data_IF_966063514115
#
_entry.id   IF_966063514115
#
_cell.length_a   1.000
_cell.length_b   1.000
_cell.length_c   1.000
_cell.angle_alpha   90.00
_cell.angle_beta   90.00
_cell.angle_gamma   90.00
#
_symmetry.space_group_name_H-M   'P 1'
#
loop_
_entity.id
_entity.type
_entity.pdbx_description
1 polymer ?
#
# COMPACT_ATOMS: atom_id res chain seq x y z
N UNK A 1 -1.85 -5.64 -11.06
CA UNK A 1 -1.49 -5.27 -9.81
C UNK A 1 -2.71 -5.56 -8.61
N UNK A 2 -2.44 -6.15 -7.63
CA UNK A 2 -3.50 -7.11 -6.79
C UNK A 2 -3.33 -6.03 -5.64
N UNK A 3 -4.38 -5.30 -5.61
CA UNK A 3 -4.81 -4.57 -3.99
C UNK A 3 -5.46 -5.62 -2.33
N UNK A 4 -4.34 -5.17 -1.79
CA UNK A 4 -4.79 -5.94 -0.37
C UNK A 4 -5.38 -5.18 0.55
N UNK A 5 -6.60 -5.16 1.29
CA UNK A 5 -6.79 -4.34 2.24
C UNK A 5 -8.25 -4.99 2.99
N UNK A 6 -8.06 -4.56 4.47
CA UNK A 6 -9.39 -4.96 5.16
C UNK A 6 -11.17 -4.06 5.06
N UNK A 7 -10.91 -3.16 3.95
CA UNK A 7 -12.23 -2.13 3.90
C UNK A 7 -12.72 -2.54 2.37
N UNK A 8 -13.58 -3.11 2.30
CA UNK A 8 -14.22 -3.01 0.77
C UNK A 8 -13.94 -1.76 0.34
N UNK A 9 -14.77 -0.42 0.38
CA UNK A 9 -14.42 0.89 0.24
C UNK A 9 -12.83 1.39 -0.46
N UNK A 10 -11.79 0.68 -0.09
CA UNK A 10 -10.56 1.01 -0.31
C UNK A 10 -10.59 0.02 -1.44
N UNK A 11 -10.76 -1.15 -1.44
CA UNK A 11 -10.35 -2.18 -2.42
C UNK A 11 -10.73 -2.20 -3.66
N UNK A 12 -12.08 -1.01 -3.59
CA UNK A 12 -13.12 -0.57 -4.60
C UNK A 12 -12.43 1.14 -5.52
N UNK A 13 -11.94 1.78 -4.64
CA UNK A 13 -10.76 2.75 -5.00
C UNK A 13 -10.13 2.27 -5.53
N UNK A 14 -9.51 1.33 -5.19
CA UNK A 14 -7.81 0.68 -5.68
C UNK A 14 -8.24 -0.36 -6.80
N UNK A 15 -9.42 -0.93 -7.43
CA UNK A 15 -10.30 -1.00 -8.65
C UNK A 15 -10.11 0.39 -9.79
N UNK A 16 -10.70 1.58 -9.60
CA UNK A 16 -10.77 2.88 -10.39
C UNK A 16 -9.41 3.09 -10.74
N UNK A 17 -8.28 2.88 -9.49
CA UNK A 17 -6.57 3.38 -10.11
C UNK A 17 -6.58 2.75 -10.35
N UNK A 18 -6.43 1.38 -10.87
CA UNK A 18 -5.87 0.77 -11.70
C UNK A 18 -5.58 -0.69 -11.56
N UNK A 19 -5.95 -1.38 -10.05
CA UNK A 19 -5.81 -2.26 -9.52
C UNK A 19 -6.90 -3.36 -10.64
N UNK A 20 -6.18 -4.02 -10.84
CA UNK A 20 -6.92 -5.95 -11.32
C UNK A 20 -7.68 -6.97 -10.74
N UNK A 21 -7.02 -7.19 -9.66
CA UNK A 21 -7.20 -7.81 -8.85
C UNK A 21 -7.82 -7.23 -7.55
N UNK A 22 -8.35 -7.70 -6.14
CA UNK A 22 -8.41 -7.11 -4.93
C UNK A 22 -9.18 -8.64 -4.25
N UNK A 23 -8.15 -7.99 -2.56
CA UNK A 23 -8.30 -9.01 -1.46
C UNK A 23 -8.62 -8.54 -0.32
N UNK A 24 -9.57 -9.23 0.01
CA UNK A 24 -9.96 -8.30 1.35
C UNK A 24 -9.32 -9.18 2.15
N UNK A 25 -8.97 -8.93 3.14
CA UNK A 25 -8.13 -9.53 4.32
C UNK A 25 -9.17 -9.95 5.26
N UNK A 26 -10.06 -9.56 5.54
CA UNK A 26 -11.02 -9.74 6.22
C UNK A 26 -11.89 -11.34 6.24
N UNK A 27 -12.25 -11.83 4.64
CA UNK A 27 -12.46 -12.69 4.15
C UNK A 27 -11.96 -14.18 3.69
N UNK A 28 -10.16 -13.69 3.35
CA UNK A 28 -9.97 -14.62 2.91
C UNK A 28 -8.52 -14.52 3.56
N UNK A 29 -7.65 -15.58 3.45
CA UNK A 29 -5.97 -15.50 3.62
C UNK A 29 -5.07 -14.52 3.13
N UNK A 30 -4.86 -13.55 2.95
CA UNK A 30 -4.16 -12.36 1.68
C UNK A 30 -3.14 -13.41 1.09
N UNK A 31 -2.54 -13.92 1.68
CA UNK A 31 -1.20 -15.02 0.89
C UNK A 31 -1.68 -16.21 0.46
N UNK A 32 -2.34 -16.64 0.64
CA UNK A 32 -2.72 -17.84 -0.03
C UNK A 32 -3.83 -17.24 -1.59
N UNK A 33 -4.60 -16.43 -1.25
CA UNK A 33 -5.19 -15.97 -2.12
C UNK A 33 -4.28 -14.89 -3.29
N UNK A 34 -3.30 -14.19 -2.43
CA UNK A 34 -2.04 -13.85 -4.19
C UNK A 34 -1.55 -14.80 -4.75
N UNK A 35 -1.65 -16.11 -4.03
CA UNK A 35 -0.69 -16.99 -4.68
C UNK A 35 -1.31 -17.87 -5.64
N UNK A 36 -2.65 -17.84 -5.46
CA UNK A 36 -3.52 -18.16 -6.21
C UNK A 36 -3.95 -17.35 -7.64
N UNK A 37 -3.96 -16.21 -7.07
CA UNK A 37 -4.45 -15.57 -8.21
C UNK A 37 -3.09 -14.91 -9.29
N UNK A 38 -1.62 -14.90 -8.65
CA UNK A 38 -0.43 -14.90 -9.60
C UNK A 38 0.16 -16.72 -9.68
N UNK A 39 -0.59 -17.67 -9.52
CA UNK A 39 0.11 -18.99 -9.95
C UNK A 39 1.40 -19.08 -9.33
N UNK A 40 1.32 -18.55 -7.81
CA UNK A 40 3.08 -18.90 -7.65
C UNK A 40 3.58 -17.69 -6.74
N UNK A 41 2.89 -16.86 -6.54
CA UNK A 41 3.18 -15.67 -5.85
C UNK A 41 3.44 -14.36 -6.72
N UNK A 42 3.86 -13.41 -6.41
CA UNK A 42 3.94 -11.96 -6.56
C UNK A 42 5.53 -12.12 -6.93
N UNK A 43 5.83 -11.07 -7.99
CA UNK A 43 7.21 -10.90 -8.34
C UNK A 43 7.68 -9.64 -7.55
N UNK A 44 6.91 -8.64 -7.09
CA UNK A 44 7.12 -7.35 -6.10
C UNK A 44 6.31 -7.77 -5.28
N UNK A 45 5.96 -7.37 -4.29
CA UNK A 45 5.24 -6.47 -3.02
C UNK A 45 5.83 -5.62 -2.36
N UNK A 46 4.90 -4.81 -1.96
CA UNK A 46 4.92 -3.21 -1.57
C UNK A 46 4.01 -3.46 -0.23
N UNK A 47 4.73 -3.03 1.03
CA UNK A 47 3.65 -2.74 1.61
C UNK A 47 4.45 -0.56 2.26
N UNK A 48 2.75 -0.54 2.03
CA UNK A 48 2.76 0.94 2.31
C UNK A 48 2.15 1.12 3.77
N UNK A 49 2.14 0.49 4.44
CA UNK A 49 0.81 0.73 5.76
C UNK A 49 2.16 0.68 7.33
N UNK A 50 3.16 -0.67 7.50
CA UNK A 50 4.06 -0.93 8.09
C UNK A 50 3.57 -1.60 9.02
N UNK A 51 2.52 -2.05 9.40
CA UNK A 51 1.92 -2.79 10.42
C UNK A 51 2.77 -4.52 10.48
N UNK A 52 3.00 -5.09 11.48
CA UNK A 52 3.49 -6.58 11.18
C UNK A 52 3.02 -7.31 10.59
N UNK A 53 1.51 -7.32 10.77
CA UNK A 53 0.64 -8.25 9.63
C UNK A 53 0.88 -7.90 8.09
N UNK A 54 1.00 -6.74 7.48
CA UNK A 54 0.84 -6.76 6.41
C UNK A 54 2.80 -6.82 5.75
N UNK A 55 3.56 -6.00 6.03
CA UNK A 55 4.76 -6.02 6.01
C UNK A 55 5.18 -8.50 5.68
N UNK A 56 4.31 -8.83 6.72
CA UNK A 56 4.58 -10.13 7.22
C UNK A 56 4.06 -10.81 5.98
N UNK A 57 2.83 -10.93 5.27
CA UNK A 57 2.21 -11.20 4.52
C UNK A 57 2.44 -10.54 3.02
N UNK A 58 2.71 -9.38 3.10
CA UNK A 58 3.77 -9.13 1.65
C UNK A 58 4.83 -9.66 1.47
N UNK A 59 5.45 -10.11 2.32
CA UNK A 59 6.77 -11.07 2.08
C UNK A 59 6.63 -12.26 1.70
N UNK A 60 5.33 -13.08 2.70
CA UNK A 60 5.33 -14.51 2.24
C UNK A 60 4.62 -14.58 1.09
N UNK A 61 3.36 -13.69 0.16
CA UNK A 61 3.22 -13.55 -1.01
C UNK A 61 4.11 -13.46 -2.16
N UNK A 62 5.01 -13.89 -1.98
CA UNK A 62 6.20 -13.64 -3.30
C UNK A 62 5.79 -14.63 -3.37
N UNK A 63 6.68 -14.87 -4.55
CA UNK A 63 7.51 -16.58 -5.81
C UNK A 63 8.67 -15.93 -5.21
N UNK A 64 9.61 -16.98 -5.98
CA UNK A 64 11.39 -17.42 -5.61
C UNK A 64 11.59 -16.46 -6.41
N UNK A 65 12.65 -15.82 -5.90
CA UNK A 65 13.72 -14.62 -6.17
C UNK A 65 12.30 -13.32 -6.55
N UNK A 66 11.32 -12.88 -5.67
CA UNK A 66 10.64 -11.66 -5.66
C UNK A 66 10.84 -10.81 -4.53
N UNK A 67 10.75 -9.37 -5.15
CA UNK A 67 11.43 -8.52 -4.40
C UNK A 67 10.26 -7.71 -3.16
N UNK A 68 10.67 -7.21 -2.09
CA UNK A 68 9.41 -6.48 -1.17
C UNK A 68 10.28 -4.98 -1.13
N UNK A 69 9.36 -4.33 -1.30
CA UNK A 69 9.59 -3.01 -1.24
C UNK A 69 8.65 -2.49 -0.13
N UNK A 70 9.47 -1.93 0.92
CA UNK A 70 8.44 -1.83 2.43
C UNK A 70 8.98 -0.16 2.16
N UNK A 71 7.90 0.42 2.19
CA UNK A 71 7.25 1.93 2.04
C UNK A 71 6.82 2.86 3.24
N UNK A 72 6.16 1.54 3.91
CA UNK A 72 5.44 2.36 4.90
C UNK A 72 6.20 2.20 6.47
N UNK A 73 6.20 3.25 7.02
CA UNK A 73 6.96 3.03 8.90
C UNK A 73 6.29 2.54 9.49
N UNK A 74 7.18 1.80 10.59
CA UNK A 74 5.98 0.96 11.36
C UNK A 74 4.98 1.49 12.58
N UNK A 75 4.11 1.40 12.67
CA UNK A 75 3.54 2.32 14.02
C UNK A 75 4.21 1.97 15.27
N UNK A 76 3.67 2.69 16.22
CA UNK A 76 4.07 2.93 17.80
C UNK A 76 4.23 1.79 18.22
N UNK A 77 3.25 0.81 18.24
CA UNK A 77 2.85 -0.68 18.45
C UNK A 77 3.85 -1.92 18.09
N UNK A 78 5.41 -1.53 17.19
CA UNK A 78 6.06 -1.88 16.46
C UNK A 78 7.29 -1.91 17.13
N UNK A 79 7.11 -0.36 17.80
CA UNK A 79 8.22 0.05 17.96
C UNK A 79 9.73 -0.06 17.12
N UNK A 80 9.51 0.36 15.62
CA UNK A 80 10.34 0.38 14.96
C UNK A 80 10.98 -1.13 14.27
N UNK A 81 10.14 -2.24 14.73
CA UNK A 81 10.60 -3.69 14.34
C UNK A 81 9.76 -4.63 13.99
N UNK A 82 9.77 -5.26 12.89
CA UNK A 82 8.96 -6.42 12.62
C UNK A 82 9.75 -7.60 12.48
N UNK A 83 9.20 -8.92 13.13
CA UNK A 83 9.44 -10.39 12.68
C UNK A 83 9.22 -10.63 11.33
N UNK A 84 10.38 -11.17 10.75
CA UNK A 84 10.11 -11.78 9.32
C UNK A 84 10.13 -12.87 9.13
N UNK A 85 9.61 -14.04 7.99
CA UNK A 85 9.94 -15.19 7.92
C UNK A 85 11.48 -15.41 7.64
N UNK A 86 12.23 -15.44 8.14
CA UNK A 86 13.67 -15.91 7.58
C UNK A 86 13.76 -17.04 6.78
N UNK A 87 13.10 -17.89 6.90
CA UNK A 87 13.59 -19.10 6.27
C UNK A 87 12.84 -19.22 4.95
N UNK A 88 11.72 -18.66 4.98
CA UNK A 88 10.71 -18.31 3.64
C UNK A 88 11.72 -17.02 2.91
N UNK A 89 12.57 -15.68 3.36
CA UNK A 89 13.31 -15.11 2.25
C UNK A 89 14.73 -16.10 2.04
N UNK A 90 15.04 -16.88 2.99
CA UNK A 90 16.25 -17.53 2.11
C UNK A 90 15.73 -18.48 1.33
N UNK A 91 14.97 -19.48 1.58
CA UNK A 91 14.43 -20.54 0.54
C UNK A 91 13.95 -20.16 -0.76
N UNK A 92 13.26 -18.97 -0.47
CA UNK A 92 12.78 -18.04 -1.81
C UNK A 92 13.72 -16.92 -2.56
N UNK A 93 14.93 -16.70 -1.61
CA UNK A 93 15.67 -16.10 -2.27
C UNK A 93 15.49 -14.26 -2.43
N UNK A 94 14.64 -13.97 -1.16
CA UNK A 94 13.98 -12.84 -1.56
C UNK A 94 14.78 -11.70 -1.11
N UNK A 95 14.00 -10.14 -2.29
CA UNK A 95 14.89 -9.34 -2.25
C UNK A 95 14.00 -8.12 -1.11
N UNK A 96 14.67 -8.09 -0.03
CA UNK A 96 13.92 -6.75 0.26
C UNK A 96 14.80 -5.51 0.43
N UNK A 97 13.66 -4.52 0.26
CA UNK A 97 14.43 -3.13 -0.61
C UNK A 97 13.44 -2.03 0.62
N UNK A 98 14.27 -1.11 1.25
CA UNK A 98 13.49 0.24 2.17
C UNK A 98 13.30 1.04 0.86
N UNK A 99 11.85 1.97 0.45
CA UNK A 99 12.41 3.08 -0.44
C UNK A 99 11.25 4.55 0.80
N UNK A 100 12.09 5.37 0.56
CA UNK A 100 11.56 7.03 1.76
C UNK A 100 11.36 7.49 0.80
N UNK A 101 9.72 8.04 0.34
CA UNK A 101 9.38 9.66 -0.02
C UNK A 101 9.93 9.49 -1.67
N UNK A 102 9.69 10.61 -2.36
CA UNK A 102 10.57 11.13 -3.42
C UNK A 102 11.64 11.86 -3.31
N UNK A 103 12.74 11.30 -4.78
CA UNK A 103 13.57 12.59 -4.07
C UNK A 103 13.22 13.66 -5.23
N UNK A 104 13.59 15.08 -5.23
CA UNK A 104 13.40 16.17 -5.46
C UNK A 104 13.17 16.41 -7.15
N UNK A 105 14.60 15.23 -7.53
CA UNK A 105 15.23 15.61 -8.66
C UNK A 105 14.00 14.41 -9.75
N UNK A 106 13.18 13.39 -9.30
CA UNK A 106 12.04 12.81 -9.69
C UNK A 106 11.18 13.37 -10.01
N UNK A 107 10.85 14.49 -9.38
CA UNK A 107 9.73 15.31 -9.53
C UNK A 107 8.75 15.70 -11.25
N UNK A 108 9.92 15.76 -11.78
CA UNK A 108 9.66 16.49 -13.23
C UNK A 108 9.41 15.36 -13.52
N UNK A 109 10.06 14.15 -13.59
CA UNK A 109 8.92 12.46 -14.35
C UNK A 109 7.99 12.48 -14.15
N UNK A 110 7.72 12.67 -12.77
CA UNK A 110 6.12 11.90 -11.99
C UNK A 110 5.29 12.94 -12.37
N UNK A 111 5.37 14.18 -12.68
CA UNK A 111 4.78 15.36 -13.30
C UNK A 111 4.78 15.01 -14.82
N UNK A 112 5.42 14.93 -15.37
CA UNK A 112 5.22 14.24 -16.91
C UNK A 112 4.83 12.96 -17.02
N UNK A 113 4.50 12.64 -16.06
CA UNK A 113 3.30 11.04 -16.50
C UNK A 113 1.80 11.30 -15.79
N UNK A 114 1.89 12.67 -15.14
CA UNK A 114 0.36 13.17 -14.48
C UNK A 114 0.02 14.15 -16.00
N UNK A 115 0.59 15.07 -16.43
CA UNK A 115 0.09 15.53 -17.44
C UNK A 115 -0.25 14.55 -18.98
N UNK A 116 0.35 13.58 -19.16
CA UNK A 116 0.17 12.22 -20.09
C UNK A 116 -1.16 11.34 -19.71
N UNK A 117 -2.00 11.79 -18.46
CA UNK A 117 -2.83 10.87 -17.65
C UNK A 117 -2.30 9.77 -17.27
N UNK A 118 -0.75 9.68 -17.17
CA UNK A 118 -0.41 7.74 -16.91
C UNK A 118 -0.11 7.72 -15.37
N UNK A 119 -0.42 8.97 -14.75
CA UNK A 119 -1.04 9.08 -13.47
C UNK A 119 -1.99 9.95 -13.21
N UNK A 120 -3.25 9.37 -12.68
CA UNK A 120 -4.33 10.31 -11.91
C UNK A 120 -4.62 10.61 -10.47
N UNK A 121 -3.64 11.09 -9.99
CA UNK A 121 -4.05 11.68 -8.58
C UNK A 121 -4.99 12.16 -8.35
N UNK A 122 -6.03 12.89 -8.48
CA UNK A 122 -7.45 13.85 -8.91
C UNK A 122 -8.31 12.14 -8.52
N UNK A 123 -8.02 11.35 -9.03
CA UNK A 123 -9.10 9.94 -8.55
C UNK A 123 -8.86 9.36 -7.74
N UNK A 124 -7.77 10.13 -6.36
CA UNK A 124 -7.94 9.60 -5.34
C UNK A 124 -8.59 10.46 -4.17
N UNK A 125 -8.53 11.62 -5.02
CA UNK A 125 -9.51 12.81 -4.12
C UNK A 125 -10.88 12.39 -3.49
N UNK A 126 -11.01 11.74 -2.24
CA UNK A 126 -12.48 11.49 -1.68
C UNK A 126 -13.42 12.51 -1.49
N UNK A 127 -12.64 13.22 -1.01
CA UNK A 127 -13.71 14.88 -0.26
C UNK A 127 -12.44 15.85 -0.32
N UNK A 128 -13.29 17.32 -0.40
CA UNK A 128 -12.83 18.54 0.08
C UNK A 128 -13.05 19.06 1.25
N UNK A 129 -12.33 19.35 2.40
CA UNK A 129 -13.10 20.09 3.20
C UNK A 129 -12.20 21.79 4.01
N UNK A 130 -13.13 22.00 4.88
CA UNK A 130 -12.56 23.23 5.25
C UNK A 130 -11.59 23.16 6.18
N UNK A 131 -10.33 24.39 6.63
CA UNK A 131 -9.34 23.64 7.65
C UNK A 131 -10.00 23.67 9.24
N UNK A 132 -11.02 24.11 9.38
CA UNK A 132 -11.57 23.64 10.58
C UNK A 132 -11.87 21.98 10.63
N UNK A 133 -11.66 21.37 9.89
CA UNK A 133 -12.33 20.12 9.81
C UNK A 133 -11.07 19.54 9.81
N UNK A 134 -10.33 19.75 9.64
CA UNK A 134 -8.60 18.64 9.24
C UNK A 134 -8.43 18.02 10.66
N UNK A 135 -8.09 18.54 11.70
CA UNK A 135 -8.00 17.48 13.00
C UNK A 135 -8.84 16.32 12.99
N UNK A 136 -10.46 16.91 12.62
CA UNK A 136 -11.20 15.30 12.71
C UNK A 136 -11.20 14.14 11.26
N UNK A 137 -10.10 14.69 10.53
CA UNK A 137 -9.77 13.84 9.30
C UNK A 137 -8.35 13.26 10.06
N UNK A 138 -7.58 14.16 10.78
CA UNK A 138 -6.46 13.48 10.81
C UNK A 138 -6.37 12.22 12.03
N UNK A 139 -7.49 12.34 12.86
CA UNK A 139 -7.62 11.83 13.78
C UNK A 139 -8.66 10.04 12.69
N UNK A 140 -9.35 10.23 12.07
CA UNK A 140 -10.06 8.86 11.47
C UNK A 140 -8.75 8.44 10.67
N UNK A 141 -7.46 9.18 10.15
CA UNK A 141 -6.12 8.26 9.34
C UNK A 141 -5.56 7.66 10.58
N UNK A 142 -5.35 8.13 11.71
CA UNK A 142 -4.88 7.30 12.98
C UNK A 142 -5.73 5.89 13.39
N UNK A 143 -6.59 6.40 12.86
CA UNK A 143 -7.51 4.38 12.78
C UNK A 143 -7.62 4.09 11.80
N UNK A 144 -7.11 4.18 10.56
CA UNK A 144 -7.44 4.16 9.22
C UNK A 144 -8.60 3.82 8.45
N UNK A 145 -9.68 4.52 9.13
CA UNK A 145 -10.85 4.35 8.79
C UNK A 145 -10.91 5.46 7.32
N UNK A 146 -10.06 6.45 6.97
CA UNK A 146 -10.31 7.10 5.80
C UNK A 146 -9.85 6.12 4.28
N UNK A 147 -10.63 6.57 3.45
CA UNK A 147 -10.71 6.08 1.89
C UNK A 147 -10.33 7.28 0.85
N UNK A 148 -9.21 7.04 0.04
CA UNK A 148 -8.76 7.96 -0.64
C UNK A 148 -7.93 9.30 0.14
N UNK A 149 -7.65 10.55 0.26
CA UNK A 149 -7.50 11.97 0.21
C UNK A 149 -7.90 12.29 0.65
N UNK A 150 -8.45 13.63 1.59
CA UNK A 150 -9.19 15.08 2.02
C UNK A 150 -8.25 15.75 1.44
N UNK A 151 -9.02 16.73 0.64
CA UNK A 151 -7.68 17.84 0.54
C UNK A 151 -8.43 19.24 1.08
N UNK A 152 -7.69 20.02 1.97
CA UNK A 152 -7.90 21.19 2.46
C UNK A 152 -8.13 22.13 1.23
N UNK A 153 -9.56 22.92 1.03
CA UNK A 153 -9.51 24.23 -0.17
C UNK A 153 -10.24 25.23 0.17
N UNK A 154 -10.42 25.59 1.62
CA UNK A 154 -10.84 26.75 2.39
C UNK A 154 -10.03 27.02 3.54
N UNK A 155 -9.36 28.38 3.82
CA UNK A 155 -8.21 28.65 5.08
C UNK A 155 -9.09 29.69 5.67
#
# INVERSE_FOLDING_TARGET
>A
MIAVDLDDRKLELAKQVGASDVVNGKKADPVKAVIELTRGGADVSVDALGIAVTCRNAVLSLRKRGRHVQVGLTTQSENGEVALPVDQIVFKEIQLTGSLAIQSFRYPAMLSMVDRGLLQPKKLITETIPLEKAFGVLEQMSKFENVGISVINQF
#
